data_IF_969988164476
#
_entry.id   IF_969988164476
#
_cell.length_a   1.000
_cell.length_b   1.000
_cell.length_c   1.000
_cell.angle_alpha   90.00
_cell.angle_beta   90.00
_cell.angle_gamma   90.00
#
_symmetry.space_group_name_H-M   'P 1'
#
loop_
_entity.id
_entity.type
_entity.pdbx_description
1 polymer ?
#
# COMPACT_ATOMS: atom_id res chain seq x y z
N UNK A 1 13.61 1.71 -4.63
CA UNK A 1 12.68 2.12 -5.71
C UNK A 1 11.67 1.03 -5.71
N UNK A 2 10.19 1.52 -5.60
CA UNK A 2 8.97 0.90 -5.90
C UNK A 2 8.50 1.09 -6.74
N UNK A 3 7.48 0.45 -7.82
CA UNK A 3 6.86 0.66 -8.98
C UNK A 3 5.23 0.00 -8.39
N UNK A 4 4.47 0.94 -8.89
CA UNK A 4 2.68 0.65 -8.65
C UNK A 4 2.19 0.15 -9.80
N UNK A 5 1.60 -0.75 -9.75
CA UNK A 5 0.82 -1.66 -10.78
C UNK A 5 -0.66 -1.06 -10.67
N UNK A 6 -1.34 -0.87 -11.10
CA UNK A 6 -2.72 -0.86 -11.00
C UNK A 6 -3.45 -2.29 -11.29
N UNK A 7 -4.68 -2.53 -10.67
CA UNK A 7 -5.70 -3.41 -10.44
C UNK A 7 -5.77 -3.83 -12.11
N UNK A 8 -6.05 -2.88 -13.04
CA UNK A 8 -6.48 -2.84 -14.22
C UNK A 8 -5.24 -3.68 -15.14
N UNK A 9 -3.91 -3.19 -14.71
CA UNK A 9 -3.24 -4.16 -15.63
C UNK A 9 -2.75 -5.37 -15.00
N UNK A 10 -2.99 -5.30 -14.19
CA UNK A 10 -3.00 -7.42 -13.33
C UNK A 10 -3.99 -7.71 -14.15
N UNK A 11 -5.43 -7.46 -14.31
CA UNK A 11 -6.20 -7.86 -15.12
C UNK A 11 -6.05 -8.37 -16.60
N UNK A 12 -5.40 -7.46 -17.28
CA UNK A 12 -5.27 -7.66 -18.80
C UNK A 12 -3.82 -7.57 -19.04
N UNK A 13 -2.98 -8.75 -18.21
CA UNK A 13 -1.66 -8.52 -18.25
C UNK A 13 -1.38 -8.42 -19.46
N UNK A 14 -0.37 -7.97 -20.52
CA UNK A 14 0.41 -7.64 -21.93
C UNK A 14 1.16 -9.24 -21.88
N UNK A 15 1.22 -10.20 -23.13
CA UNK A 15 2.16 -10.79 -23.46
C UNK A 15 3.54 -11.32 -22.63
N UNK A 16 4.31 -10.38 -22.13
CA UNK A 16 5.21 -10.35 -21.28
C UNK A 16 5.18 -9.30 -19.89
N UNK A 17 4.13 -9.43 -19.62
CA UNK A 17 4.15 -8.78 -17.98
C UNK A 17 5.07 -9.46 -17.08
N UNK A 18 4.29 -10.69 -17.19
CA UNK A 18 5.55 -11.61 -15.84
C UNK A 18 7.08 -11.35 -16.20
N UNK A 19 7.56 -11.70 -17.19
CA UNK A 19 9.05 -11.20 -17.30
C UNK A 19 9.29 -10.25 -16.97
N UNK A 20 8.97 -9.46 -17.50
CA UNK A 20 9.07 -7.90 -17.31
C UNK A 20 8.94 -7.31 -15.64
N UNK A 21 8.25 -8.05 -14.83
CA UNK A 21 7.89 -7.98 -12.98
C UNK A 21 9.46 -9.00 -13.02
N UNK A 22 9.50 -10.59 -13.78
CA UNK A 22 10.64 -11.00 -13.15
C UNK A 22 11.91 -10.33 -13.24
N UNK A 23 12.12 -9.50 -14.43
CA UNK A 23 13.46 -8.81 -14.84
C UNK A 23 13.67 -7.48 -13.24
N UNK A 24 12.29 -6.62 -13.44
CA UNK A 24 12.55 -5.79 -12.21
C UNK A 24 12.90 -5.85 -10.88
N UNK A 25 11.87 -7.19 -10.44
CA UNK A 25 12.66 -7.77 -9.42
C UNK A 25 13.94 -8.16 -9.45
N UNK A 26 14.38 -8.86 -9.94
CA UNK A 26 16.28 -9.28 -10.34
C UNK A 26 16.74 -7.79 -10.34
N UNK A 27 16.60 -6.77 -10.49
CA UNK A 27 17.21 -5.36 -10.43
C UNK A 27 16.64 -5.05 -8.78
N UNK A 28 16.23 -5.26 -7.96
CA UNK A 28 15.90 -5.16 -6.63
C UNK A 28 14.77 -4.26 -6.75
N UNK A 29 14.02 -4.15 -8.06
CA UNK A 29 12.96 -2.96 -7.96
C UNK A 29 11.69 -3.85 -6.70
N UNK A 30 10.83 -3.57 -5.83
CA UNK A 30 9.80 -3.40 -5.57
C UNK A 30 8.23 -3.41 -6.08
N UNK A 31 7.59 -4.57 -6.22
CA UNK A 31 6.32 -4.40 -6.47
C UNK A 31 5.28 -3.93 -6.13
N UNK A 32 4.42 -2.47 -6.50
CA UNK A 32 3.16 -2.64 -5.38
C UNK A 32 2.16 -2.59 -5.85
N UNK A 33 0.93 -3.19 -5.26
CA UNK A 33 -0.36 -3.31 -6.28
C UNK A 33 -1.39 -2.31 -5.75
N UNK A 34 -1.46 -1.15 -6.30
CA UNK A 34 -2.33 0.22 -6.22
C UNK A 34 -4.14 -0.49 -6.05
N UNK A 35 -4.70 0.89 -5.45
CA UNK A 35 -6.33 0.82 -5.69
C UNK A 35 -6.71 -0.88 -5.20
N UNK A 36 -6.35 -1.15 -4.15
CA UNK A 36 -6.44 -2.61 -3.52
C UNK A 36 -7.91 -2.48 -2.96
N UNK A 37 -8.62 -2.98 -2.98
CA UNK A 37 -10.03 -3.28 -2.32
C UNK A 37 -11.24 -2.60 -3.35
N UNK A 38 -11.00 -1.84 -4.45
CA UNK A 38 -12.17 -1.14 -5.17
C UNK A 38 -12.03 -2.12 -6.74
N UNK A 39 -11.67 -3.36 -6.82
CA UNK A 39 -11.71 -3.72 -7.85
C UNK A 39 -12.48 -5.21 -7.97
N UNK A 40 -12.86 -5.74 -8.63
CA UNK A 40 -13.67 -6.94 -8.81
C UNK A 40 -12.64 -8.29 -9.09
N UNK A 41 -12.42 -9.47 -8.42
CA UNK A 41 -11.27 -10.22 -8.43
C UNK A 41 -9.98 -10.23 -7.60
N UNK A 42 -9.86 -9.61 -7.06
CA UNK A 42 -8.59 -8.77 -6.15
C UNK A 42 -7.90 -10.31 -5.50
N UNK A 43 -8.61 -11.02 -5.42
CA UNK A 43 -7.73 -12.90 -4.72
C UNK A 43 -7.24 -13.29 -5.60
N UNK A 44 -7.33 -13.16 -6.94
CA UNK A 44 -6.93 -13.96 -7.86
C UNK A 44 -5.70 -13.45 -8.21
N UNK A 45 -5.38 -12.23 -8.04
CA UNK A 45 -4.31 -11.12 -8.34
C UNK A 45 -3.07 -11.40 -7.31
N UNK A 46 -3.65 -11.44 -5.96
CA UNK A 46 -2.65 -11.87 -5.25
C UNK A 46 -1.88 -13.50 -5.17
N UNK A 47 -2.35 -14.23 -5.70
CA UNK A 47 -2.19 -15.50 -6.25
C UNK A 47 -1.33 -15.64 -7.12
N UNK A 48 -1.34 -14.65 -7.93
CA UNK A 48 -1.03 -15.03 -9.49
C UNK A 48 0.56 -14.25 -9.83
N UNK A 49 0.59 -13.49 -9.46
CA UNK A 49 1.96 -11.95 -8.87
C UNK A 49 2.60 -12.33 -7.74
N UNK A 50 3.93 -12.09 -7.83
CA UNK A 50 5.08 -11.78 -6.86
C UNK A 50 4.93 -10.29 -6.10
N UNK A 51 3.58 -9.77 -5.71
CA UNK A 51 3.51 -8.06 -5.10
C UNK A 51 4.53 -8.18 -3.53
N UNK A 52 5.01 -7.20 -3.60
CA UNK A 52 5.97 -6.99 -2.50
C UNK A 52 4.96 -6.15 -1.10
N UNK A 53 3.95 -5.69 -1.33
CA UNK A 53 3.17 -4.48 -1.06
C UNK A 53 1.73 -4.52 -1.64
N UNK A 54 0.67 -4.33 -0.89
CA UNK A 54 -0.59 -3.89 -1.29
C UNK A 54 -0.50 -2.74 -0.91
N UNK A 55 -1.66 -0.93 -1.49
CA UNK A 55 -1.80 -0.10 -1.19
C UNK A 55 -3.47 -0.23 -1.21
N UNK A 56 -4.38 -0.11 0.16
CA UNK A 56 -5.52 0.09 0.57
C UNK A 56 -5.61 1.63 -0.18
N UNK A 57 -7.18 1.86 -1.01
CA UNK A 57 -7.26 2.84 -1.95
C UNK A 57 -7.82 3.83 -0.77
N UNK A 58 -7.37 4.81 -1.37
CA UNK A 58 -8.12 5.75 -0.13
C UNK A 58 -9.25 6.47 -0.12
N UNK A 59 -10.29 5.80 -0.70
CA UNK A 59 -11.82 6.07 -0.35
C UNK A 59 -12.17 5.44 0.26
N UNK A 60 -11.54 4.02 0.33
CA UNK A 60 -11.33 3.64 2.03
C UNK A 60 -11.33 3.84 3.17
N UNK A 61 -10.05 4.44 3.09
CA UNK A 61 -9.49 5.38 4.32
C UNK A 61 -10.45 6.78 4.78
N UNK A 62 -10.57 7.19 3.99
CA UNK A 62 -11.37 8.53 4.00
C UNK A 62 -12.48 8.22 4.84
N UNK A 63 -13.37 6.90 4.93
CA UNK A 63 -14.55 6.81 6.15
C UNK A 63 -14.19 6.13 7.06
N UNK A 64 -13.36 6.56 7.18
CA UNK A 64 -12.20 5.98 8.79
C UNK A 64 -13.01 8.02 9.76
N UNK A 65 -13.03 7.25 11.07
CA UNK A 65 -13.38 6.20 11.65
C UNK A 65 -14.53 5.48 11.71
N UNK A 66 -15.67 6.43 11.07
CA UNK A 66 -17.41 6.05 11.56
C UNK A 66 -17.71 5.30 10.62
N UNK A 67 -17.16 4.70 9.69
CA UNK A 67 -18.16 3.49 9.23
C UNK A 67 -17.43 2.03 9.51
N UNK A 68 -18.04 1.97 10.21
CA UNK A 68 -17.68 0.55 10.60
C UNK A 68 -17.62 -0.70 9.94
N UNK A 69 -18.39 -0.90 8.16
CA UNK A 69 -18.22 -1.79 7.64
C UNK A 69 -16.91 -1.49 6.97
N UNK A 70 -16.58 -0.19 6.59
CA UNK A 70 -15.43 -0.04 5.95
C UNK A 70 -14.11 -0.61 6.84
N UNK A 71 -13.92 -0.62 8.32
CA UNK A 71 -13.19 -0.79 9.14
C UNK A 71 -12.99 -2.43 9.09
N UNK A 72 -14.25 -3.20 8.64
CA UNK A 72 -14.20 -4.33 8.73
C UNK A 72 -13.53 -4.72 7.43
N UNK A 73 -13.95 -4.22 6.01
CA UNK A 73 -13.44 -4.95 5.12
C UNK A 73 -11.62 -4.40 5.33
N UNK A 74 -11.20 -3.37 5.77
CA UNK A 74 -10.17 -2.76 6.01
C UNK A 74 -9.17 -3.91 6.66
N UNK A 75 -10.01 -4.58 7.61
CA UNK A 75 -9.39 -5.93 8.67
C UNK A 75 -9.19 -7.38 7.56
N UNK A 76 -10.49 -7.10 6.94
CA UNK A 76 -9.83 -8.76 6.07
C UNK A 76 -8.57 -8.75 5.28
N UNK A 77 -8.89 -7.29 4.52
CA UNK A 77 -7.41 -6.87 3.91
C UNK A 77 -6.12 -7.55 4.43
N UNK A 78 -6.22 -6.61 5.79
CA UNK A 78 -4.97 -6.82 6.42
C UNK A 78 -4.88 -8.38 6.80
N UNK A 79 -5.65 -8.82 7.14
CA UNK A 79 -5.67 -10.75 7.40
C UNK A 79 -5.37 -11.35 6.02
N UNK A 80 -5.57 -10.86 5.18
CA UNK A 80 -5.46 -11.46 3.80
C UNK A 80 -4.01 -11.22 3.47
N UNK A 81 -3.66 -10.09 3.73
CA UNK A 81 -2.15 -9.30 3.54
C UNK A 81 -1.23 -10.38 4.31
N UNK A 82 -1.15 -10.25 5.84
CA UNK A 82 -0.47 -11.22 6.53
C UNK A 82 -0.49 -12.76 5.93
N UNK A 83 -1.63 -13.21 5.45
CA UNK A 83 -1.59 -14.82 5.03
C UNK A 83 -0.76 -14.64 4.13
N UNK A 84 -0.67 -13.98 2.81
CA UNK A 84 0.28 -13.17 1.53
C UNK A 84 1.81 -12.85 1.68
N UNK A 85 1.86 -12.99 3.20
CA UNK A 85 3.30 -12.32 3.47
C UNK A 85 3.41 -11.56 2.92
N UNK A 86 2.94 -10.54 2.16
CA UNK A 86 2.77 -9.12 1.56
C UNK A 86 2.65 -7.74 2.41
N UNK A 87 3.53 -6.79 2.17
CA UNK A 87 2.92 -5.11 3.05
C UNK A 87 1.89 -4.56 2.78
N UNK A 88 1.63 -3.60 3.85
CA UNK A 88 0.12 -3.24 3.32
C UNK A 88 0.29 -1.36 3.42
N UNK A 89 0.09 -0.67 2.57
CA UNK A 89 0.19 0.32 2.97
C UNK A 89 -1.05 1.22 2.19
N UNK A 90 -1.49 1.80 3.73
CA UNK A 90 -2.77 2.53 3.97
C UNK A 90 -2.58 4.29 3.00
N UNK A 91 -3.00 4.53 2.12
CA UNK A 91 -3.16 5.33 1.87
C UNK A 91 -4.08 6.77 1.82
N UNK A 92 -3.31 7.81 1.59
CA UNK A 92 -4.53 9.26 1.91
C UNK A 92 -5.30 9.15 3.50
N UNK A 93 -4.04 8.87 4.20
CA UNK A 93 -3.95 9.28 5.66
C UNK A 93 -4.28 11.04 5.92
N UNK A 94 -5.05 11.40 6.56
CA UNK A 94 -5.41 12.39 6.96
C UNK A 94 -4.76 13.03 8.26
N UNK A 95 -5.89 12.22 9.27
CA UNK A 95 -6.07 12.63 10.57
C UNK A 95 -5.52 11.53 11.57
N UNK A 96 -5.13 11.99 12.74
CA UNK A 96 -4.69 11.13 13.89
C UNK A 96 -5.97 9.79 13.92
N UNK A 97 -6.87 10.43 14.20
CA UNK A 97 -7.93 8.74 14.56
C UNK A 97 -7.90 7.60 13.72
N UNK A 98 -7.57 8.41 12.05
CA UNK A 98 -7.39 7.12 10.79
C UNK A 98 -6.25 6.68 11.52
N UNK A 99 -4.98 7.55 11.72
CA UNK A 99 -4.09 5.91 12.20
C UNK A 99 -4.22 5.19 13.51
N UNK A 100 -4.88 5.92 14.31
CA UNK A 100 -5.32 5.24 15.69
C UNK A 100 -6.36 3.36 14.85
N UNK A 101 -7.15 4.07 14.12
CA UNK A 101 -8.17 2.84 13.61
C UNK A 101 -7.27 1.68 12.76
N UNK A 102 -6.33 2.42 11.81
CA UNK A 102 -5.34 1.46 11.18
C UNK A 102 -4.66 0.60 11.86
N UNK A 103 -3.72 1.59 12.78
CA UNK A 103 -2.77 0.62 14.10
C UNK A 103 -3.52 -0.64 14.18
N UNK A 104 -4.88 -0.60 15.18
CA UNK A 104 -5.65 -1.38 15.63
C UNK A 104 -5.79 -2.53 14.54
N UNK A 105 -6.16 -2.45 13.60
CA UNK A 105 -6.28 -3.10 12.25
C UNK A 105 -5.41 -3.92 11.76
N UNK A 106 -3.74 -3.35 12.38
CA UNK A 106 -2.13 -4.33 12.33
C UNK A 106 -1.82 -3.14 11.10
N UNK A 107 -2.52 -2.31 10.46
CA UNK A 107 -1.69 -1.64 9.41
C UNK A 107 -0.41 -0.61 10.22
N UNK A 108 0.72 -0.86 9.53
CA UNK A 108 1.97 -0.03 9.96
C UNK A 108 2.73 0.68 9.01
N UNK A 109 1.92 0.96 7.99
CA UNK A 109 2.62 2.08 7.03
C UNK A 109 1.80 2.68 6.04
N UNK A 110 2.16 4.12 6.30
CA UNK A 110 0.54 5.21 5.76
C UNK A 110 1.16 5.99 5.30
N UNK A 111 0.65 6.07 3.94
CA UNK A 111 1.16 7.46 3.39
C UNK A 111 0.04 8.42 3.38
N UNK A 112 0.19 9.88 3.68
CA UNK A 112 -1.04 10.87 2.94
C UNK A 112 -0.60 12.23 3.70
N UNK A 113 -0.97 13.02 3.77
CA UNK A 113 -1.00 14.56 4.12
C UNK A 113 -0.87 14.48 5.56
N UNK A 114 -1.24 13.89 6.65
CA UNK A 114 -1.33 13.91 7.88
C UNK A 114 0.53 13.86 7.76
N UNK A 115 1.13 13.05 7.24
CA UNK A 115 2.31 13.23 7.61
C UNK A 115 3.06 14.26 6.66
N UNK A 116 3.52 14.13 5.34
CA UNK A 116 3.49 15.33 4.38
C UNK A 116 2.53 15.06 3.22
N UNK A 117 3.06 16.67 2.42
CA UNK A 117 2.43 16.36 1.03
C UNK A 117 3.79 16.28 -0.05
N UNK A 118 3.46 15.77 -0.67
CA UNK A 118 5.00 15.73 -2.16
C UNK A 118 5.91 16.89 -2.13
N UNK A 119 7.02 16.34 -1.97
CA UNK A 119 7.82 17.41 -1.46
C UNK A 119 8.52 17.43 -2.61
N UNK A 120 9.78 18.42 -3.21
CA UNK A 120 10.45 18.44 -4.44
C UNK A 120 11.48 17.83 -3.61
N UNK A 121 12.71 17.24 -4.31
CA UNK A 121 13.66 16.65 -4.05
C UNK A 121 14.57 17.20 -2.75
N UNK A 122 14.64 18.29 -2.75
CA UNK A 122 15.98 18.53 -1.68
C UNK A 122 15.19 18.82 -0.50
N UNK A 123 13.54 19.64 -1.00
CA UNK A 123 13.30 19.51 0.57
C UNK A 123 12.49 18.05 1.19
N UNK A 124 12.28 17.28 0.42
CA UNK A 124 12.85 15.74 0.86
C UNK A 124 13.29 15.36 1.19
N UNK A 125 14.96 15.56 1.14
CA UNK A 125 16.07 15.62 1.68
C UNK A 125 16.00 15.96 3.31
N UNK A 126 15.94 16.85 3.12
CA UNK A 126 15.98 17.85 4.28
C UNK A 126 14.61 17.01 5.56
N UNK A 127 13.03 16.85 4.79
CA UNK A 127 12.29 16.37 5.64
C UNK A 127 13.12 15.11 6.35
N UNK A 128 13.75 14.03 5.90
CA UNK A 128 13.92 12.96 5.83
C UNK A 128 15.09 13.05 7.47
N UNK A 129 16.09 13.98 6.92
CA UNK A 129 16.72 14.21 7.68
C UNK A 129 16.65 14.54 9.19
N UNK A 130 15.09 15.23 9.39
CA UNK A 130 14.65 15.70 10.46
C UNK A 130 13.73 14.34 11.02
N UNK A 131 13.38 13.38 10.35
CA UNK A 131 12.84 12.20 11.12
C UNK A 131 13.73 11.37 12.37
N UNK A 132 13.34 11.03 13.27
CA UNK A 132 14.34 10.43 14.13
C UNK A 132 14.92 8.76 13.37
N UNK A 133 15.78 8.65 13.37
CA UNK A 133 16.69 7.42 13.10
C UNK A 133 15.47 5.96 13.86
N UNK A 134 15.44 5.56 12.69
CA UNK A 134 14.29 4.37 13.44
C UNK A 134 15.23 3.73 14.49
N UNK A 135 14.58 3.26 15.11
CA UNK A 135 15.48 2.37 16.44
C UNK A 135 16.05 1.52 15.94
N UNK A 136 17.34 1.24 16.20
CA UNK A 136 18.29 0.84 15.76
C UNK A 136 17.72 -0.99 16.08
N UNK A 137 17.00 -1.60 14.92
CA UNK A 137 17.12 -3.42 15.36
C UNK A 137 18.36 -4.04 14.24
#
# INVERSE_FOLDING_TARGET
LTIELTEQVALNPGANLEHQLEELKKAGIRISMDDFGMGHGSLNYLNSADYDEVKIDGSLIKRLPDHVQTCGLIGNIMNMSRILEVSTVAECVETEEQVEVLHGLGCSIYQGYYYSRPLPLPAFIEYVKMLPEPDGM
#
